data_IF_216609207496
#
_entry.id   IF_216609207496
#
_cell.length_a   1.000
_cell.length_b   1.000
_cell.length_c   1.000
_cell.angle_alpha   90.00
_cell.angle_beta   90.00
_cell.angle_gamma   90.00
#
_symmetry.space_group_name_H-M   'P 1'
#
loop_
_entity.id
_entity.type
_entity.pdbx_description
1 polymer ?
#
# COMPACT_ATOMS: atom_id res chain seq x y z
N UNK A 1 -11.89 -24.96 23.81
CA UNK A 1 -11.95 -25.31 25.23
C UNK A 1 -11.54 -23.58 25.78
N UNK A 2 -12.61 -23.80 27.12
CA UNK A 2 -12.49 -22.94 28.09
C UNK A 2 -11.44 -22.40 29.02
N UNK A 3 -10.69 -21.65 28.90
CA UNK A 3 -9.34 -21.44 30.44
C UNK A 3 -10.30 -20.72 31.21
N UNK A 4 -10.31 -20.67 32.88
CA UNK A 4 -10.83 -19.85 33.39
C UNK A 4 -9.37 -19.47 34.02
N UNK A 5 -9.31 -18.29 34.41
CA UNK A 5 -8.46 -17.25 34.89
C UNK A 5 -9.03 -16.56 36.40
N UNK A 6 -7.92 -16.36 37.08
CA UNK A 6 -7.94 -16.07 38.30
C UNK A 6 -7.93 -14.31 38.03
N UNK A 7 -8.72 -13.86 38.78
CA UNK A 7 -8.52 -12.44 38.52
C UNK A 7 -7.71 -11.37 39.77
N UNK A 8 -7.20 -11.07 39.77
CA UNK A 8 -6.49 -9.68 40.26
C UNK A 8 -7.52 -8.87 40.88
N UNK A 9 -7.63 -8.91 42.24
CA UNK A 9 -8.53 -7.71 42.67
C UNK A 9 -7.85 -6.29 43.57
N UNK A 10 -7.50 -5.18 43.07
CA UNK A 10 -7.00 -4.31 42.81
C UNK A 10 -8.11 -2.98 43.54
N UNK A 11 -8.05 -2.08 44.85
CA UNK A 11 -8.64 -0.76 45.33
C UNK A 11 -10.01 -0.46 44.58
N UNK A 12 -11.10 -2.07 44.80
CA UNK A 12 -12.34 -2.05 44.47
C UNK A 12 -12.50 -2.75 43.27
N UNK A 13 -11.60 -3.01 42.45
CA UNK A 13 -12.37 -3.12 40.69
C UNK A 13 -10.97 -4.80 40.81
N UNK A 14 -11.67 -6.00 40.12
CA UNK A 14 -10.82 -7.32 39.73
C UNK A 14 -10.83 -6.61 38.24
N UNK A 15 -9.46 -6.94 38.11
CA UNK A 15 -8.55 -6.54 36.71
C UNK A 15 -7.72 -7.83 36.18
N UNK A 16 -8.16 -8.82 34.89
CA UNK A 16 -7.13 -9.37 34.19
C UNK A 16 -6.28 -9.11 33.16
N UNK A 17 -5.14 -9.49 33.57
CA UNK A 17 -3.97 -8.84 32.16
C UNK A 17 -3.80 -10.32 31.80
N UNK A 18 -3.50 -10.99 31.09
CA UNK A 18 -3.19 -12.24 29.73
C UNK A 18 -1.44 -12.36 30.19
N UNK A 19 -1.22 -13.53 30.90
CA UNK A 19 -0.02 -13.73 31.50
C UNK A 19 0.89 -13.75 30.16
N UNK A 20 0.57 -14.23 29.19
CA UNK A 20 1.17 -14.51 27.70
C UNK A 20 0.51 -13.91 26.83
N UNK A 21 1.40 -13.88 25.44
CA UNK A 21 0.91 -13.56 24.50
C UNK A 21 -0.52 -14.45 23.73
N UNK A 22 -1.69 -13.97 23.21
CA UNK A 22 -2.63 -14.39 22.73
C UNK A 22 -2.33 -14.72 21.09
N UNK A 23 -2.42 -16.00 20.63
CA UNK A 23 -2.25 -16.01 18.84
C UNK A 23 -3.91 -15.27 18.37
N UNK A 24 -3.81 -14.86 17.15
CA UNK A 24 -4.44 -14.67 16.49
C UNK A 24 -5.86 -14.99 16.62
N UNK A 25 -6.86 -14.57 16.53
CA UNK A 25 -8.12 -14.94 16.91
C UNK A 25 -9.01 -14.77 17.46
N UNK A 26 -10.56 -14.97 17.35
CA UNK A 26 -11.58 -14.30 18.14
C UNK A 26 -11.49 -15.42 19.75
N UNK A 27 -12.12 -14.22 20.83
CA UNK A 27 -12.57 -14.85 21.90
C UNK A 27 -13.60 -14.40 22.65
N UNK A 28 -13.74 -15.04 23.05
CA UNK A 28 -14.93 -14.77 24.37
C UNK A 28 -14.68 -14.97 25.70
N UNK A 29 -15.06 -13.94 26.04
CA UNK A 29 -15.18 -13.56 27.46
C UNK A 29 -15.98 -13.29 28.40
N UNK A 30 -15.82 -14.37 29.55
CA UNK A 30 -16.78 -14.37 30.35
C UNK A 30 -16.43 -14.10 31.79
N UNK A 31 -17.25 -13.10 32.70
CA UNK A 31 -16.34 -13.26 34.43
C UNK A 31 -17.58 -14.41 34.57
N UNK A 32 -17.11 -14.98 35.46
CA UNK A 32 -17.47 -15.89 36.43
C UNK A 32 -17.55 -15.23 38.26
N UNK A 33 -18.78 -14.72 38.81
CA UNK A 33 -18.72 -14.86 39.88
C UNK A 33 -18.88 -15.62 41.33
N UNK A 34 -18.65 -15.84 42.21
CA UNK A 34 -19.31 -16.78 43.07
C UNK A 34 -19.13 -16.12 44.91
N UNK A 35 -20.42 -16.17 45.04
CA UNK A 35 -20.43 -15.62 46.84
C UNK A 35 -19.81 -16.64 47.82
N UNK A 36 -20.18 -16.82 49.08
CA UNK A 36 -19.36 -17.33 50.07
C UNK A 36 -20.46 -18.06 50.37
N UNK A 37 -21.69 -18.54 49.70
CA UNK A 37 -22.12 -19.60 50.17
C UNK A 37 -22.51 -20.76 48.80
N UNK A 38 -21.61 -20.22 47.62
CA UNK A 38 -21.77 -20.86 46.72
C UNK A 38 -22.19 -20.55 45.41
N UNK A 39 -23.25 -19.15 45.52
CA UNK A 39 -24.22 -18.93 44.62
C UNK A 39 -22.97 -18.41 43.26
N UNK A 40 -23.48 -18.86 42.16
CA UNK A 40 -22.73 -18.46 40.90
C UNK A 40 -23.42 -17.57 40.35
N UNK A 41 -23.00 -16.49 39.71
CA UNK A 41 -23.08 -15.92 38.33
C UNK A 41 -22.49 -15.29 37.20
N UNK A 42 -22.46 -15.30 35.89
CA UNK A 42 -22.05 -14.27 34.63
C UNK A 42 -22.10 -13.23 34.55
N UNK A 43 -21.28 -12.59 33.78
CA UNK A 43 -21.92 -11.47 32.99
C UNK A 43 -21.79 -11.93 31.42
N UNK A 44 -22.40 -10.63 30.76
CA UNK A 44 -22.83 -10.90 29.37
C UNK A 44 -21.27 -11.38 28.80
N UNK A 45 -21.24 -12.11 27.49
CA UNK A 45 -20.21 -12.14 27.08
C UNK A 45 -19.25 -11.21 26.37
N UNK A 46 -17.97 -10.67 26.31
CA UNK A 46 -17.58 -9.68 25.43
C UNK A 46 -16.51 -10.24 24.76
N UNK A 47 -16.57 -10.09 23.29
CA UNK A 47 -15.94 -10.42 22.29
C UNK A 47 -14.71 -10.07 22.10
N UNK A 48 -13.55 -10.28 21.52
CA UNK A 48 -12.12 -9.79 21.69
C UNK A 48 -11.51 -10.43 20.27
N UNK A 49 -11.19 -9.87 19.73
CA UNK A 49 -10.08 -10.41 18.98
C UNK A 49 -9.01 -9.65 18.55
N UNK A 50 -7.88 -10.60 18.13
CA UNK A 50 -6.52 -10.37 18.67
C UNK A 50 -6.31 -10.61 16.51
N UNK A 51 -5.73 -9.59 16.43
CA UNK A 51 -5.01 -9.75 14.88
C UNK A 51 -4.02 -8.49 15.07
N UNK A 52 -2.77 -9.23 14.36
CA UNK A 52 -1.28 -8.78 14.88
C UNK A 52 -0.82 -9.44 13.24
N UNK A 53 -1.22 -9.41 12.12
CA UNK A 53 -0.80 -9.71 11.09
C UNK A 53 -1.67 -8.96 10.00
N UNK A 54 -0.69 -8.30 8.89
CA UNK A 54 -0.41 -7.43 7.86
C UNK A 54 0.05 -8.10 6.48
N UNK A 55 -0.16 -7.66 5.49
CA UNK A 55 0.78 -7.88 4.16
C UNK A 55 0.45 -6.43 2.92
N UNK A 56 0.80 -6.69 2.48
CA UNK A 56 0.65 -5.95 1.11
C UNK A 56 1.41 -6.89 0.13
N UNK A 57 -0.05 -7.47 -0.55
CA UNK A 57 -0.22 -8.88 -1.18
C UNK A 57 0.67 -8.29 -3.00
N UNK A 58 0.11 -7.47 -2.96
CA UNK A 58 0.57 -6.79 -4.76
C UNK A 58 0.82 -5.02 -5.05
N UNK A 59 1.98 -4.80 -5.65
CA UNK A 59 1.73 -3.40 -5.90
C UNK A 59 1.80 -3.64 -7.67
N UNK A 60 1.10 -3.14 -8.44
CA UNK A 60 1.21 -2.49 -9.95
C UNK A 60 0.80 -1.66 -10.28
N UNK A 61 1.93 -1.03 -11.64
CA UNK A 61 1.88 0.11 -12.31
C UNK A 61 0.60 -0.15 -13.22
N UNK A 62 -0.86 0.05 -13.15
CA UNK A 62 -1.45 -0.39 -14.03
C UNK A 62 -1.79 0.40 -15.16
N UNK A 63 -0.86 1.37 -15.60
CA UNK A 63 -0.25 2.23 -16.84
C UNK A 63 0.64 2.04 -17.47
N UNK A 64 1.77 1.00 -16.88
CA UNK A 64 2.71 0.38 -18.18
C UNK A 64 2.48 0.35 -19.14
N UNK A 65 3.52 0.67 -19.85
CA UNK A 65 3.45 1.26 -21.46
C UNK A 65 4.55 0.62 -22.22
N UNK A 66 4.63 0.09 -23.50
CA UNK A 66 5.87 -0.73 -24.05
C UNK A 66 5.79 -2.12 -23.09
N UNK A 67 6.59 -2.46 -22.67
CA UNK A 67 7.36 -3.98 -22.61
C UNK A 67 6.58 -4.36 -20.81
N UNK A 68 5.72 -4.98 -20.97
CA UNK A 68 4.95 -5.36 -19.77
C UNK A 68 5.65 -5.97 -18.58
N UNK A 69 5.69 -5.11 -18.03
CA UNK A 69 6.27 -6.08 -16.29
C UNK A 69 7.76 -5.25 -16.04
N UNK A 70 8.35 -4.17 -16.86
CA UNK A 70 9.59 -3.30 -16.39
C UNK A 70 8.86 -1.94 -15.87
N UNK A 71 8.03 -1.83 -15.41
CA UNK A 71 7.34 -0.69 -14.40
C UNK A 71 7.93 0.39 -15.49
N UNK A 72 7.94 0.67 -16.67
CA UNK A 72 7.73 2.14 -17.07
C UNK A 72 6.89 2.71 -18.04
N UNK A 73 6.33 3.61 -17.71
CA UNK A 73 5.40 4.19 -18.27
C UNK A 73 5.79 5.81 -19.08
N UNK A 74 4.50 6.09 -20.38
CA UNK A 74 4.47 7.10 -20.92
C UNK A 74 3.63 7.88 -20.77
N UNK A 75 2.64 7.85 -19.49
CA UNK A 75 1.81 8.44 -18.75
C UNK A 75 2.62 9.28 -17.91
N UNK A 76 2.78 10.60 -17.67
CA UNK A 76 3.10 11.15 -16.53
C UNK A 76 2.48 11.81 -15.52
N UNK A 77 0.85 10.87 -15.26
CA UNK A 77 0.10 9.98 -14.48
C UNK A 77 0.44 8.92 -14.04
N UNK A 78 1.31 8.75 -13.15
CA UNK A 78 1.46 6.80 -12.95
C UNK A 78 -0.37 6.62 -11.69
N UNK A 79 -0.66 5.14 -12.51
CA UNK A 79 -1.77 4.60 -12.15
C UNK A 79 -1.58 3.57 -11.44
N UNK A 80 -1.43 3.47 -9.84
CA UNK A 80 -1.62 2.31 -8.92
C UNK A 80 -2.35 1.56 -8.82
N UNK A 81 -2.48 0.29 -8.82
CA UNK A 81 -2.87 -0.58 -8.05
C UNK A 81 -2.25 -1.63 -6.99
N UNK A 82 -3.04 -1.47 -5.44
CA UNK A 82 -2.20 -2.31 -4.59
C UNK A 82 -3.26 -3.00 -4.30
N UNK A 83 -3.11 -4.45 -3.80
CA UNK A 83 -3.97 -5.39 -3.40
C UNK A 83 -3.35 -5.78 -2.01
N UNK A 84 -4.49 -5.90 -1.11
CA UNK A 84 -4.31 -6.00 0.31
C UNK A 84 -5.58 -6.94 0.65
N UNK A 85 -5.15 -7.45 2.02
CA UNK A 85 -6.35 -8.44 2.82
C UNK A 85 -7.63 -7.31 3.38
N UNK A 86 -8.60 -8.05 3.27
CA UNK A 86 -9.62 -7.14 3.17
C UNK A 86 -10.16 -6.15 4.60
N UNK A 87 -9.46 -6.57 5.50
CA UNK A 87 -9.75 -6.17 7.11
C UNK A 87 -8.73 -4.58 6.98
N UNK A 88 -8.17 -4.51 5.70
CA UNK A 88 -7.24 -3.15 5.66
C UNK A 88 -8.16 -1.71 5.67
N UNK A 89 -7.87 -0.75 6.78
CA UNK A 89 -8.75 0.40 6.16
C UNK A 89 -8.34 1.79 5.69
N UNK A 90 -6.96 1.34 5.28
CA UNK A 90 -5.96 2.94 5.12
C UNK A 90 -4.40 2.34 4.27
N UNK A 91 -4.69 2.71 2.87
CA UNK A 91 -3.66 2.58 2.55
C UNK A 91 -2.97 3.83 1.85
N UNK A 92 -1.68 4.41 2.09
CA UNK A 92 -0.80 5.08 1.56
C UNK A 92 -0.07 4.96 0.68
N UNK A 93 0.44 5.91 0.23
CA UNK A 93 1.25 5.99 -1.20
C UNK A 93 2.12 7.54 -1.21
N UNK A 94 4.02 7.20 -1.22
CA UNK A 94 4.85 8.12 -1.08
C UNK A 94 5.63 8.09 -2.30
N UNK A 95 6.24 9.08 -2.71
CA UNK A 95 7.39 8.96 -4.08
C UNK A 95 8.55 9.52 -3.58
N UNK A 96 8.51 10.43 -2.19
CA UNK A 96 9.93 10.57 -1.89
C UNK A 96 10.24 10.38 -0.64
N UNK A 97 10.17 9.25 -0.30
CA UNK A 97 10.68 7.99 0.82
C UNK A 97 10.21 8.84 2.00
N UNK A 98 8.77 8.94 1.90
CA UNK A 98 7.58 8.73 3.27
C UNK A 98 7.87 10.55 3.94
N UNK A 99 8.45 11.33 3.48
CA UNK A 99 8.24 12.98 3.57
C UNK A 99 6.96 13.10 3.55
N UNK A 100 6.51 13.07 2.01
CA UNK A 100 5.04 13.41 2.22
C UNK A 100 3.78 12.09 1.52
N UNK A 101 2.92 11.74 2.23
CA UNK A 101 2.05 10.63 1.90
C UNK A 101 0.71 11.53 1.23
N UNK A 102 0.26 10.13 0.69
CA UNK A 102 -1.17 10.74 -0.63
C UNK A 102 -1.63 9.34 -0.17
N UNK A 103 -3.51 9.55 -0.13
CA UNK A 103 -4.07 8.64 0.42
C UNK A 103 -4.76 7.72 -1.16
N UNK A 104 -4.81 6.44 -1.09
CA UNK A 104 -5.39 5.31 -2.17
C UNK A 104 -6.82 5.87 -1.79
N UNK A 105 -7.83 5.64 -3.07
CA UNK A 105 -9.02 5.37 -2.83
C UNK A 105 -9.37 3.83 -3.15
N UNK A 106 -10.10 2.87 -2.09
CA UNK A 106 -10.66 1.73 -2.35
C UNK A 106 -11.08 1.50 -3.48
N UNK A 107 -10.77 0.78 -4.02
CA UNK A 107 -11.44 0.10 -5.48
C UNK A 107 -12.56 -1.11 -5.34
N UNK A 108 -12.42 -1.97 -5.62
CA UNK A 108 -12.76 -3.40 -5.23
C UNK A 108 -12.34 -3.97 -3.76
N UNK A 109 -13.31 -4.71 -3.29
CA UNK A 109 -12.89 -5.11 -1.76
C UNK A 109 -11.33 -5.61 -2.22
N UNK A 110 -10.93 -5.53 -1.37
CA UNK A 110 -8.76 -5.89 -1.18
C UNK A 110 -8.20 -4.69 -2.35
N UNK A 111 -8.57 -4.18 -3.25
CA UNK A 111 -7.80 -3.32 -3.99
C UNK A 111 -8.06 -1.60 -3.64
N UNK A 112 -6.72 -1.17 -4.17
CA UNK A 112 -6.90 -0.12 -3.60
C UNK A 112 -6.40 0.97 -4.84
N UNK A 113 -7.10 1.99 -5.24
CA UNK A 113 -6.09 2.27 -6.50
C UNK A 113 -5.88 3.93 -6.17
N UNK A 114 -4.92 4.49 -7.00
CA UNK A 114 -3.92 6.12 -7.25
C UNK A 114 -3.52 6.13 -8.44
N UNK A 115 -3.79 7.34 -8.73
CA UNK A 115 -3.42 8.05 -10.19
C UNK A 115 -3.18 9.28 -9.54
N UNK A 116 -2.02 9.77 -9.64
CA UNK A 116 -1.01 11.19 -9.57
C UNK A 116 -1.25 12.33 -9.97
N UNK A 117 -2.36 12.92 -9.19
CA UNK A 117 -3.09 14.25 -9.79
C UNK A 117 -2.25 15.08 -10.57
N UNK A 118 -0.83 15.50 -10.42
CA UNK A 118 -0.18 16.25 -10.87
C UNK A 118 1.13 14.98 -12.14
N UNK A 119 1.43 16.27 -12.81
CA UNK A 119 2.45 15.25 -13.68
C UNK A 119 3.61 15.09 -13.34
N UNK A 120 4.13 14.14 -13.23
CA UNK A 120 5.79 13.91 -12.85
C UNK A 120 6.71 14.38 -13.85
N UNK A 121 7.91 14.51 -14.10
CA UNK A 121 9.15 14.80 -14.62
C UNK A 121 9.28 13.54 -15.40
N UNK A 122 9.81 12.98 -16.45
CA UNK A 122 10.40 11.83 -16.92
C UNK A 122 11.45 11.14 -15.78
N UNK A 123 11.57 10.46 -15.10
CA UNK A 123 12.82 9.90 -14.40
C UNK A 123 12.65 8.55 -13.71
N UNK A 124 13.11 7.99 -13.26
CA UNK A 124 13.19 6.92 -12.02
C UNK A 124 12.73 7.42 -10.59
N UNK A 125 11.89 6.37 -10.02
CA UNK A 125 11.14 7.18 -9.01
C UNK A 125 11.11 5.91 -8.29
N UNK A 126 10.81 5.58 -6.65
CA UNK A 126 10.73 4.50 -5.95
C UNK A 126 9.35 5.06 -5.28
N UNK A 127 8.48 4.39 -5.38
CA UNK A 127 7.12 4.38 -4.80
C UNK A 127 6.72 3.21 -2.81
N UNK A 128 7.03 3.83 -2.33
CA UNK A 128 6.94 3.80 -1.02
C UNK A 128 5.46 3.37 -0.85
N UNK A 129 4.46 2.67 -0.65
CA UNK A 129 3.54 2.03 -0.15
C UNK A 129 3.59 1.26 1.70
N UNK A 130 2.39 2.10 2.67
CA UNK A 130 1.99 1.63 3.61
C UNK A 130 0.59 1.40 3.78
N UNK A 131 -0.03 -0.02 4.45
CA UNK A 131 -1.29 -0.32 4.41
C UNK A 131 -0.90 -0.07 6.26
N UNK A 132 -2.52 0.11 6.90
CA UNK A 132 -3.29 -0.52 8.10
C UNK A 132 -4.36 -0.48 8.17
N UNK A 133 -4.67 -1.71 9.02
CA UNK A 133 -5.55 -2.48 8.99
C UNK A 133 -6.20 -2.26 10.54
N UNK A 134 -7.39 -2.39 10.56
CA UNK A 134 -8.39 -2.62 11.17
C UNK A 134 -8.15 -2.39 12.82
N UNK A 135 -7.15 -3.25 12.95
CA UNK A 135 -6.69 -3.42 14.78
C UNK A 135 -5.72 -2.29 14.54
N UNK A 136 -5.22 -1.90 14.04
CA UNK A 136 -4.16 -1.20 13.70
C UNK A 136 -1.99 -1.19 13.53
N UNK A 137 -2.22 -2.87 13.30
CA UNK A 137 -1.05 -3.06 12.61
C UNK A 137 -0.70 -2.52 10.89
N UNK A 138 0.77 -2.22 11.01
CA UNK A 138 0.81 -1.09 9.97
C UNK A 138 1.89 -2.26 8.93
N UNK A 139 2.30 -2.09 7.36
CA UNK A 139 3.48 -2.79 7.00
C UNK A 139 3.52 -1.66 5.69
N UNK A 140 5.07 -1.72 5.08
CA UNK A 140 5.68 -1.21 4.02
C UNK A 140 5.91 -2.00 2.82
N UNK A 141 6.26 -1.39 1.54
CA UNK A 141 6.62 -2.16 0.42
C UNK A 141 6.92 -1.23 -0.55
N UNK A 142 7.94 -1.16 -1.10
CA UNK A 142 8.39 -0.26 -2.30
C UNK A 142 8.66 -1.34 -3.17
N UNK A 143 8.66 -0.50 -4.34
CA UNK A 143 8.80 -0.67 -5.99
C UNK A 143 9.41 0.57 -6.73
N UNK A 144 10.38 0.05 -7.63
CA UNK A 144 10.82 1.24 -8.52
C UNK A 144 10.14 1.19 -9.53
N UNK A 145 10.36 2.34 -10.22
CA UNK A 145 8.97 2.63 -11.46
C UNK A 145 9.72 3.84 -12.44
N UNK A 146 9.56 3.82 -13.91
CA UNK A 146 9.81 4.91 -14.44
C UNK A 146 8.73 5.80 -15.30
N UNK A 147 9.17 6.99 -14.77
CA UNK A 147 8.39 7.64 -15.99
C UNK A 147 9.25 8.23 -17.16
N UNK A 148 8.63 7.93 -18.43
CA UNK A 148 9.60 8.44 -19.48
C UNK A 148 8.36 8.47 -21.36
N UNK A 149 7.97 9.98 -21.09
CA UNK A 149 7.04 10.69 -22.15
C UNK A 149 7.50 11.17 -23.31
N UNK A 150 9.61 10.97 -23.44
CA UNK A 150 9.58 11.32 -24.38
C UNK A 150 10.84 10.54 -25.37
N UNK A 151 10.42 10.88 -26.76
CA UNK A 151 10.91 10.27 -27.66
C UNK A 151 12.10 11.24 -28.69
N UNK A 152 12.96 10.95 -28.83
CA UNK A 152 14.16 11.62 -29.93
C UNK A 152 13.51 11.56 -31.78
N UNK A 153 13.52 13.17 -31.99
CA UNK A 153 13.13 12.74 -33.12
C UNK A 153 14.50 11.96 -33.99
N UNK A 154 14.42 11.31 -35.34
CA UNK A 154 15.35 10.39 -35.90
C UNK A 154 15.73 11.93 -36.96
N UNK A 155 16.85 11.81 -37.28
CA UNK A 155 17.45 13.38 -38.40
C UNK A 155 17.84 11.82 -39.59
N UNK A 156 17.07 12.35 -40.69
CA UNK A 156 17.89 11.37 -41.91
C UNK A 156 18.72 12.54 -42.85
N UNK A 157 20.25 12.60 -43.03
CA UNK A 157 20.77 13.42 -43.65
C UNK A 157 21.21 12.42 -45.00
N UNK A 158 21.30 13.22 -46.26
CA UNK A 158 21.98 12.71 -47.59
C UNK A 158 23.26 12.85 -47.37
N UNK A 159 24.14 11.32 -47.43
CA UNK A 159 25.35 11.82 -47.71
C UNK A 159 26.08 12.75 -47.97
N UNK A 160 26.77 13.91 -47.97
CA UNK A 160 27.39 14.26 -48.70
C UNK A 160 28.23 13.96 -50.19
N UNK A 161 28.60 12.53 -50.15
CA UNK A 161 29.27 11.73 -50.73
C UNK A 161 28.11 11.37 -52.25
N UNK A 162 26.79 11.40 -51.47
CA UNK A 162 25.56 11.25 -52.78
C UNK A 162 25.11 12.27 -52.95
N UNK A 163 25.72 13.46 -52.65
CA UNK A 163 25.19 14.53 -53.38
C UNK A 163 25.77 14.89 -54.55
N UNK A 164 25.62 14.58 -55.73
CA UNK A 164 25.84 15.01 -57.28
C UNK A 164 25.28 16.28 -57.91
N UNK A 165 24.19 16.87 -56.99
CA UNK A 165 24.14 17.81 -57.58
C UNK A 165 24.82 19.07 -57.77
N UNK A 166 24.51 20.15 -58.96
CA UNK A 166 25.42 21.18 -58.93
C UNK A 166 25.09 22.26 -58.38
N UNK A 167 25.37 22.77 -57.50
CA UNK A 167 25.26 23.89 -57.03
C UNK A 167 24.84 25.25 -58.00
N UNK A 168 23.77 25.93 -58.58
CA UNK A 168 23.84 26.80 -59.15
C UNK A 168 23.73 28.23 -58.32
N UNK A 169 24.69 28.57 -58.26
CA UNK A 169 24.73 29.81 -57.68
C UNK A 169 24.33 30.95 -58.63
N UNK A 170 23.68 32.08 -58.69
CA UNK A 170 22.85 32.83 -60.16
C UNK A 170 24.03 33.95 -60.20
N UNK A 171 24.37 34.44 -60.95
CA UNK A 171 25.73 35.26 -61.23
C UNK A 171 24.90 36.44 -61.69
N UNK A 172 24.50 37.63 -60.92
CA UNK A 172 24.13 38.63 -61.38
C UNK A 172 24.97 39.37 -62.28
N UNK A 173 24.32 39.56 -63.51
CA UNK A 173 25.05 40.51 -64.72
C UNK A 173 24.67 42.07 -64.25
#
# INVERSE_FOLDING_TARGET
MSEEIELSHHNGSWLFTPGNTWADGSYTLTVKVEDKAGNTNYSAPLTVVIDTQIAIDGVELVNDSGVKGDNMTNDDRPHFRVTVPTDVNEVRLSIDGGNSWVQATPGVAGSWEYIWPTDLADGQYTLTVEATDKAGNTVTKTIDFAVDTTLSVPVIVLNSADDTGVAVFPTII
#
